data_IF_951709404757
#
_entry.id   IF_951709404757
#
_cell.length_a   1.000
_cell.length_b   1.000
_cell.length_c   1.000
_cell.angle_alpha   90.00
_cell.angle_beta   90.00
_cell.angle_gamma   90.00
#
_symmetry.space_group_name_H-M   'P 1'
#
loop_
_entity.id
_entity.type
_entity.pdbx_description
1 polymer ?
#
# COMPACT_ATOMS: atom_id res chain seq x y z
N UNK A 1 11.61 -7.96 9.65
CA UNK A 1 10.95 -6.60 9.23
C UNK A 1 11.75 -5.55 10.02
N UNK A 2 12.46 -4.74 9.66
CA UNK A 2 12.87 -3.54 11.23
C UNK A 2 12.53 -2.39 11.17
N UNK A 3 11.27 -2.40 12.12
CA UNK A 3 9.86 -1.65 12.29
C UNK A 3 10.87 0.00 12.50
N UNK A 4 11.82 0.08 12.69
CA UNK A 4 12.91 1.49 12.90
C UNK A 4 12.90 1.87 12.15
N UNK A 5 12.95 1.36 10.67
CA UNK A 5 12.91 1.89 9.97
C UNK A 5 11.51 2.31 8.65
N UNK A 6 10.66 2.26 9.57
CA UNK A 6 8.95 2.57 9.39
C UNK A 6 8.48 4.31 9.62
N UNK A 7 8.12 4.98 9.18
CA UNK A 7 8.01 6.08 9.27
C UNK A 7 6.14 6.56 9.13
N UNK A 8 5.85 6.69 10.15
CA UNK A 8 3.94 7.21 9.53
C UNK A 8 3.75 8.58 9.55
N UNK A 9 2.95 8.94 8.70
CA UNK A 9 2.64 10.20 8.88
C UNK A 9 0.99 10.16 8.23
N UNK A 10 0.25 10.99 9.32
CA UNK A 10 -0.92 11.52 9.52
C UNK A 10 -1.21 12.46 9.12
N UNK A 11 -2.24 12.96 7.40
CA UNK A 11 -3.09 14.30 7.24
C UNK A 11 -4.34 14.03 7.21
N UNK A 12 -5.07 15.46 6.76
CA UNK A 12 -6.10 15.91 6.41
C UNK A 12 -7.26 14.98 8.21
N UNK A 13 -6.33 15.62 8.95
CA UNK A 13 -6.89 15.48 10.87
C UNK A 13 -7.80 13.65 10.52
N UNK A 14 -6.83 12.97 9.68
CA UNK A 14 -6.32 11.59 10.71
C UNK A 14 -5.73 11.15 11.45
N UNK A 15 -5.98 10.22 12.52
CA UNK A 15 -5.20 10.35 13.76
C UNK A 15 -4.88 8.71 13.69
N UNK A 16 -4.69 8.36 14.71
CA UNK A 16 -3.80 6.65 15.20
C UNK A 16 -5.43 6.17 14.98
N UNK A 17 -6.79 6.57 15.40
CA UNK A 17 -7.47 5.55 14.96
C UNK A 17 -8.54 6.35 14.43
N UNK A 18 -9.04 7.61 13.85
CA UNK A 18 -10.04 7.73 13.22
C UNK A 18 -9.83 8.79 12.20
N UNK A 19 -10.16 8.32 10.94
CA UNK A 19 -11.76 7.81 11.21
C UNK A 19 -11.35 6.30 10.20
N UNK A 20 -12.33 5.47 11.08
CA UNK A 20 -12.00 3.67 10.15
C UNK A 20 -12.15 4.36 8.64
N UNK A 21 -13.11 4.11 8.43
CA UNK A 21 -13.18 4.72 7.15
C UNK A 21 -12.52 5.46 6.01
N UNK A 22 -12.47 5.43 4.82
CA UNK A 22 -12.06 7.01 4.03
C UNK A 22 -10.90 6.94 3.67
N UNK A 23 -9.68 6.20 4.99
CA UNK A 23 -8.16 6.13 5.07
C UNK A 23 -7.59 5.31 3.59
N UNK A 24 -6.66 6.28 3.12
CA UNK A 24 -5.73 6.47 1.92
C UNK A 24 -4.48 6.28 2.12
N UNK A 25 -3.83 5.41 2.16
CA UNK A 25 -2.35 4.74 2.06
C UNK A 25 -1.63 5.50 1.17
N UNK A 26 -0.39 6.17 1.14
CA UNK A 26 0.63 5.97 0.23
C UNK A 26 1.87 5.83 0.80
N UNK A 27 1.95 4.81 -0.09
CA UNK A 27 4.12 3.89 0.27
C UNK A 27 4.99 4.13 -0.46
N UNK A 28 5.86 5.23 0.40
CA UNK A 28 7.18 5.13 -0.79
C UNK A 28 8.12 4.66 0.15
N UNK A 29 9.09 4.37 -0.54
CA UNK A 29 10.41 3.37 -0.13
C UNK A 29 11.80 4.70 -0.74
N UNK A 30 12.41 4.35 -0.02
CA UNK A 30 14.20 4.90 -0.12
C UNK A 30 15.10 3.82 -0.43
N UNK A 31 15.11 3.65 -1.79
CA UNK A 31 16.48 2.59 -2.00
C UNK A 31 17.81 3.00 -1.65
N UNK A 32 18.13 3.96 -1.06
CA UNK A 32 19.28 4.79 -0.18
C UNK A 32 19.36 3.86 0.84
N UNK A 33 18.34 4.12 1.88
CA UNK A 33 18.33 4.02 3.18
C UNK A 33 17.88 2.66 3.53
N UNK A 34 16.78 2.52 3.06
CA UNK A 34 16.00 0.99 3.40
C UNK A 34 14.29 1.68 3.88
N UNK A 35 14.48 2.65 3.97
CA UNK A 35 13.15 3.14 5.05
C UNK A 35 11.79 3.40 3.97
N UNK A 36 10.92 2.95 4.46
CA UNK A 36 9.66 3.31 4.21
C UNK A 36 8.37 4.00 4.83
N UNK A 37 8.04 5.23 4.16
CA UNK A 37 6.93 6.32 4.52
C UNK A 37 6.14 6.01 4.15
N UNK A 38 4.90 5.95 5.47
CA UNK A 38 3.38 5.37 5.38
C UNK A 38 3.19 6.75 5.55
N UNK A 39 2.50 7.39 4.56
CA UNK A 39 1.07 8.73 4.77
C UNK A 39 0.02 8.23 4.68
N UNK A 40 -0.81 8.48 6.01
CA UNK A 40 -2.24 7.98 5.98
C UNK A 40 -2.51 9.44 5.89
N UNK A 41 -4.00 9.26 5.21
CA UNK A 41 -4.80 10.38 5.41
C UNK A 41 -6.06 10.18 4.41
N UNK A 42 -6.99 11.06 3.96
CA UNK A 42 -8.17 10.98 3.50
C UNK A 42 -7.82 11.32 1.90
N UNK A 43 -7.00 11.96 1.49
CA UNK A 43 -6.36 11.76 0.07
C UNK A 43 -5.16 11.34 -0.12
N UNK A 44 -4.58 10.95 -1.40
CA UNK A 44 -3.56 10.38 -1.32
C UNK A 44 -2.24 11.82 -1.50
N UNK A 45 -0.87 11.54 -0.70
CA UNK A 45 0.08 12.62 -0.27
C UNK A 45 0.61 12.54 -2.13
N UNK A 46 -0.29 13.67 -2.22
CA UNK A 46 0.37 13.50 -4.48
C UNK A 46 1.96 14.73 -4.45
N UNK A 47 1.78 14.99 -3.38
CA UNK A 47 3.68 15.80 -2.74
C UNK A 47 4.51 14.80 -2.44
N UNK A 48 4.06 13.44 -2.59
CA UNK A 48 4.97 12.25 -2.36
C UNK A 48 5.38 11.15 -3.20
N UNK A 49 4.31 11.64 -4.21
CA UNK A 49 4.41 11.03 -5.34
C UNK A 49 5.69 11.52 -5.99
N UNK A 50 6.61 10.68 -6.78
CA UNK A 50 7.71 11.21 -7.32
C UNK A 50 7.49 10.79 -8.55
N UNK A 51 8.37 11.37 -9.93
CA UNK A 51 8.07 10.64 -11.28
C UNK A 51 8.90 9.39 -11.74
N UNK A 52 9.04 8.78 -10.62
CA UNK A 52 9.85 7.09 -10.78
C UNK A 52 8.40 6.15 -10.49
N UNK A 53 6.95 6.54 -9.63
CA UNK A 53 6.19 5.91 -9.51
C UNK A 53 6.32 5.02 -8.50
N UNK A 54 7.31 4.83 -8.02
CA UNK A 54 7.85 3.86 -6.61
C UNK A 54 6.71 3.69 -5.49
N UNK A 55 5.43 4.38 -5.80
CA UNK A 55 4.92 4.56 -4.85
C UNK A 55 3.97 2.98 -4.76
N UNK A 56 3.05 2.89 -3.42
CA UNK A 56 1.80 1.80 -3.22
C UNK A 56 0.86 2.39 -2.76
N UNK A 57 -0.28 2.71 -3.66
CA UNK A 57 -1.36 3.47 -3.09
C UNK A 57 -2.66 2.49 -2.91
N UNK A 58 -3.41 2.72 -1.68
CA UNK A 58 -4.12 2.22 -1.68
C UNK A 58 -5.05 2.66 -0.88
N UNK A 59 -6.47 2.45 -0.48
CA UNK A 59 -7.97 2.65 -0.15
C UNK A 59 -8.51 2.06 0.18
N UNK A 60 -9.33 2.23 0.81
CA UNK A 60 -10.30 1.43 1.58
C UNK A 60 -11.78 1.56 0.62
N UNK A 61 -12.51 0.40 0.29
CA UNK A 61 -13.58 0.65 -0.85
C UNK A 61 -14.80 -0.51 -0.14
N UNK A 62 -15.88 0.11 -0.54
CA UNK A 62 -16.54 -0.87 -0.15
C UNK A 62 -17.37 -1.35 -1.35
N UNK A 63 -17.12 -3.27 -1.85
CA UNK A 63 -18.00 -3.49 -2.87
C UNK A 63 -18.70 -4.74 -2.64
N UNK A 64 -19.77 -4.84 -3.13
CA UNK A 64 -21.10 -5.99 -2.68
C UNK A 64 -20.77 -6.05 -1.27
N UNK A 65 -20.82 -5.19 -0.48
CA UNK A 65 -21.71 -5.14 0.62
C UNK A 65 -20.09 -5.32 1.91
N UNK A 66 -19.15 -6.25 0.86
CA UNK A 66 -18.05 -6.08 1.64
C UNK A 66 -16.27 -5.06 1.45
N UNK A 67 -15.75 -4.80 2.65
CA UNK A 67 -14.74 -3.71 2.99
C UNK A 67 -13.82 -4.72 1.85
N UNK A 68 -12.95 -3.79 0.96
CA UNK A 68 -11.68 -4.31 0.92
C UNK A 68 -10.31 -3.25 0.98
N UNK A 69 -9.53 -3.89 1.42
CA UNK A 69 -7.86 -3.00 0.64
C UNK A 69 -7.92 -2.65 -0.92
N UNK A 70 -8.05 -2.14 -1.42
CA UNK A 70 -7.91 -2.04 -2.55
C UNK A 70 -6.56 -1.07 -3.27
N UNK A 71 -5.46 -1.36 -3.98
CA UNK A 71 -4.26 -0.59 -4.12
C UNK A 71 -4.16 -0.94 -5.59
N UNK A 72 -2.99 0.38 -6.18
CA UNK A 72 -2.35 0.01 -7.49
C UNK A 72 -1.07 1.05 -7.52
N UNK A 73 -0.42 -0.54 -8.62
CA UNK A 73 1.26 0.07 -8.37
C UNK A 73 1.54 0.02 -10.29
N UNK A 74 2.34 1.49 -10.57
CA UNK A 74 2.87 1.54 -11.99
C UNK A 74 3.81 0.31 -12.35
N UNK A 75 4.10 -0.34 -13.44
CA UNK A 75 4.58 -1.25 -13.92
C UNK A 75 5.88 -0.83 -14.99
N UNK A 76 5.20 -0.18 -16.02
CA UNK A 76 5.13 0.30 -17.13
C UNK A 76 6.44 1.60 -16.50
N UNK A 77 7.51 1.41 -17.42
CA UNK A 77 9.05 1.98 -17.38
C UNK A 77 9.26 2.16 -18.75
N UNK A 78 10.78 3.09 -18.92
CA UNK A 78 11.35 3.18 -19.63
C UNK A 78 11.58 2.22 -21.13
N UNK A 79 11.57 0.91 -21.09
CA UNK A 79 11.79 -0.32 -21.41
C UNK A 79 11.16 -1.48 -21.04
N UNK A 80 10.55 -2.33 -21.77
CA UNK A 80 10.19 -3.66 -21.54
C UNK A 80 10.91 -4.11 -20.45
N UNK A 81 12.12 -4.84 -20.75
CA UNK A 81 12.99 -4.89 -19.26
C UNK A 81 13.09 -4.45 -18.31
N UNK A 82 12.69 -3.11 -18.14
CA UNK A 82 12.75 -2.45 -17.19
C UNK A 82 11.20 -2.89 -16.37
N UNK A 83 10.20 -2.54 -17.46
CA UNK A 83 8.93 -3.21 -16.59
C UNK A 83 8.84 -4.76 -16.27
N UNK A 84 9.43 -5.56 -16.79
CA UNK A 84 10.13 -6.71 -16.32
C UNK A 84 10.62 -6.61 -15.10
N UNK A 85 11.76 -6.47 -14.69
CA UNK A 85 11.99 -6.13 -13.36
C UNK A 85 11.25 -5.35 -12.63
N UNK A 86 10.77 -4.82 -12.56
CA UNK A 86 9.77 -3.87 -11.76
C UNK A 86 8.61 -4.45 -10.99
N UNK A 87 7.83 -5.00 -12.24
CA UNK A 87 6.68 -6.14 -11.78
C UNK A 87 7.26 -7.55 -10.96
N UNK A 88 8.80 -7.72 -10.93
CA UNK A 88 9.22 -8.76 -10.21
C UNK A 88 9.70 -7.90 -8.38
N UNK A 89 10.28 -6.89 -8.94
CA UNK A 89 9.99 -6.09 -7.45
C UNK A 89 8.99 -5.97 -6.74
N UNK A 90 7.94 -5.36 -7.44
CA UNK A 90 6.79 -4.72 -6.82
C UNK A 90 5.85 -6.28 -6.03
N UNK A 91 6.05 -7.78 -7.13
CA UNK A 91 5.57 -8.70 -6.81
C UNK A 91 6.47 -9.16 -4.89
N UNK A 92 7.25 -9.26 -5.36
CA UNK A 92 8.68 -9.74 -4.12
C UNK A 92 8.16 -8.44 -2.88
N UNK A 93 8.21 -7.52 -3.52
CA UNK A 93 8.07 -6.23 -2.16
C UNK A 93 7.06 -5.55 -1.49
N UNK A 94 5.51 -5.73 -2.53
CA UNK A 94 4.56 -5.68 -1.76
C UNK A 94 4.07 -6.40 -0.20
N UNK A 95 4.79 -7.45 -0.05
CA UNK A 95 4.04 -7.75 1.62
C UNK A 95 5.23 -7.05 2.33
N UNK A 96 6.27 -6.12 2.24
CA UNK A 96 6.92 -5.40 2.83
C UNK A 96 5.85 -4.30 3.20
N UNK A 97 5.42 -3.79 1.92
CA UNK A 97 4.28 -2.49 1.64
C UNK A 97 3.39 -2.78 2.71
N UNK A 98 2.61 -3.64 2.79
CA UNK A 98 1.66 -3.82 3.35
C UNK A 98 2.05 -4.25 5.00
N UNK A 99 2.83 -4.48 5.44
CA UNK A 99 3.28 -4.89 6.58
C UNK A 99 3.94 -3.55 7.56
N UNK A 100 4.23 -2.26 6.42
CA UNK A 100 4.31 -0.93 6.96
C UNK A 100 3.06 -0.46 7.15
N UNK A 101 2.27 -0.72 6.57
CA UNK A 101 0.82 -0.25 6.67
C UNK A 101 0.28 -0.79 7.92
N UNK A 102 0.07 -2.30 8.11
CA UNK A 102 0.07 -2.64 9.24
C UNK A 102 0.23 -1.70 10.51
N UNK A 103 1.96 -1.67 10.49
CA UNK A 103 2.80 -0.86 11.65
C UNK A 103 2.57 0.04 11.64
N UNK A 104 1.81 0.98 10.27
CA UNK A 104 1.93 2.67 10.94
C UNK A 104 0.73 3.00 11.26
N UNK A 105 -0.78 1.85 11.08
CA UNK A 105 -1.92 2.06 11.10
C UNK A 105 -2.34 0.96 12.41
N UNK A 106 -0.92 0.62 13.29
CA UNK A 106 -1.49 -0.93 14.03
C UNK A 106 -2.58 -0.12 15.71
N UNK A 107 -2.54 0.88 15.53
CA UNK A 107 -3.28 1.04 16.93
C UNK A 107 -4.72 1.32 16.11
N UNK A 108 -5.21 1.72 15.03
CA UNK A 108 -6.76 1.38 14.10
C UNK A 108 -6.65 0.00 14.13
N UNK A 109 -6.14 -0.82 13.74
CA UNK A 109 -6.12 -2.59 13.62
C UNK A 109 -6.34 -2.92 15.19
N UNK A 110 -5.38 -2.44 16.59
CA UNK A 110 -5.62 -3.09 17.59
C UNK A 110 -6.91 -3.15 18.15
N UNK A 111 -7.62 -1.95 17.54
CA UNK A 111 -8.79 -0.86 18.26
C UNK A 111 -9.89 -1.66 17.25
N UNK A 112 -9.78 -2.15 16.40
CA UNK A 112 -11.10 -2.61 15.07
C UNK A 112 -10.56 -3.92 14.37
N UNK A 113 -10.42 -5.50 15.35
CA UNK A 113 -9.84 -6.83 15.04
C UNK A 113 -10.46 -6.92 13.79
N UNK A 114 -12.26 -6.31 13.28
CA UNK A 114 -12.62 -6.81 12.58
C UNK A 114 -12.13 -6.56 11.23
N UNK A 115 -10.97 -5.32 11.15
CA UNK A 115 -10.07 -5.06 9.75
C UNK A 115 -9.22 -6.02 8.96
N UNK A 116 -8.75 -7.07 10.44
CA UNK A 116 -7.97 -8.40 9.90
C UNK A 116 -8.48 -9.30 8.87
N UNK A 117 -9.63 -9.70 8.66
CA UNK A 117 -10.22 -10.12 7.78
C UNK A 117 -10.40 -9.36 6.08
N UNK A 118 -9.90 -8.48 6.05
CA UNK A 118 -10.07 -7.33 5.54
C UNK A 118 -9.50 -7.93 3.98
N UNK A 119 -9.59 -8.13 3.07
CA UNK A 119 -8.94 -8.98 1.20
C UNK A 119 -8.19 -7.31 1.07
N UNK A 120 -7.37 -7.71 0.61
CA UNK A 120 -6.36 -6.88 -0.14
C UNK A 120 -6.41 -7.30 -1.76
N UNK A 121 -6.31 -6.04 -2.47
CA UNK A 121 -6.77 -6.60 -3.96
C UNK A 121 -5.50 -5.70 -4.47
N UNK A 122 -4.55 -5.53 -5.26
CA UNK A 122 -3.33 -4.96 -5.61
C UNK A 122 -3.52 -4.70 -7.30
N UNK A 123 -4.06 -3.62 -8.13
CA UNK A 123 -3.80 -3.54 -9.44
C UNK A 123 -2.41 -3.21 -9.93
N UNK A 124 -1.70 -3.72 -10.86
CA UNK A 124 -0.94 -3.93 -11.66
C UNK A 124 -1.42 -3.11 -12.92
N UNK A 125 -0.79 -2.00 -12.80
CA UNK A 125 -0.97 -1.04 -14.12
C UNK A 125 -0.21 -0.76 -14.68
N UNK A 126 -0.11 -1.41 -15.97
CA UNK A 126 0.93 -1.67 -17.77
C UNK A 126 -0.27 -1.56 -19.03
N UNK A 127 0.64 -1.05 -19.75
CA UNK A 127 0.16 -1.51 -20.94
C UNK A 127 0.42 -2.46 -21.54
N UNK A 128 1.52 -3.31 -21.12
CA UNK A 128 1.85 -5.12 -21.17
C UNK A 128 0.46 -5.56 -20.92
N UNK A 129 -0.08 -6.43 -21.38
CA UNK A 129 -1.19 -7.15 -21.25
C UNK A 129 -0.62 -8.00 -19.89
N UNK A 130 0.16 -8.74 -20.12
CA UNK A 130 0.79 -10.12 -18.89
C UNK A 130 0.94 -9.50 -17.48
N UNK A 131 0.93 -8.19 -17.79
CA UNK A 131 1.46 -7.43 -16.22
C UNK A 131 0.09 -6.56 -15.77
N UNK A 132 -0.69 -6.44 -16.81
CA UNK A 132 -2.18 -5.65 -16.23
C UNK A 132 -2.93 -6.40 -15.54
N UNK A 133 -2.65 -6.85 -14.30
CA UNK A 133 -3.69 -7.94 -13.91
C UNK A 133 -3.89 -6.99 -12.07
N UNK A 134 -5.42 -7.47 -11.68
CA UNK A 134 -5.74 -7.49 -10.25
C UNK A 134 -5.04 -8.87 -9.87
N UNK A 135 -4.41 -8.21 -8.74
CA UNK A 135 -3.66 -9.86 -7.19
C UNK A 135 -4.19 -9.61 -6.08
N UNK A 136 -4.88 -10.62 -5.83
CA UNK A 136 -5.38 -10.58 -4.62
C UNK A 136 -3.77 -11.17 -3.53
N UNK A 137 -3.62 -10.41 -2.65
CA UNK A 137 -2.91 -10.44 -1.54
C UNK A 137 -3.28 -11.20 0.15
N UNK A 138 -3.87 -11.67 -0.42
CA UNK A 138 -4.67 -12.03 0.66
C UNK A 138 -4.82 -11.45 1.81
N UNK A 139 -5.31 -11.18 3.37
CA UNK A 139 -5.51 -10.44 4.18
C UNK A 139 -4.72 -9.57 5.18
N UNK A 140 -5.77 -8.87 5.89
CA UNK A 140 -4.63 -7.44 6.44
C UNK A 140 -3.96 -8.86 7.76
N UNK A 141 -4.96 -9.71 7.96
CA UNK A 141 -4.36 -10.84 8.89
C UNK A 141 -2.85 -11.03 8.78
N UNK A 142 -2.44 -11.67 7.74
CA UNK A 142 -1.04 -12.38 7.24
C UNK A 142 -0.07 -11.17 7.81
N UNK A 143 -0.25 -9.83 7.31
CA UNK A 143 0.63 -8.74 7.64
C UNK A 143 0.82 -8.64 9.33
N UNK A 144 -0.09 -9.14 10.42
CA UNK A 144 0.23 -8.91 11.50
C UNK A 144 1.54 -8.67 12.37
N UNK A 145 1.93 -7.59 12.76
CA UNK A 145 3.23 -6.85 13.81
C UNK A 145 3.41 -7.91 15.07
#
# INVERSE_FOLDING_TARGET
MDYNKIFTEFRDGVTETYPIEGRKYTVTHSDKTGDLFVTIGLKYAEDKIDKLRDEVLLKWTHSNGKIKLVGEVLIDNDTIKKSKIRNMLFNKEMPLALQAIRYGDRKLFEENKKLDDIVIEIKFISELEEYNKVKNFGTMKEYKI
#
